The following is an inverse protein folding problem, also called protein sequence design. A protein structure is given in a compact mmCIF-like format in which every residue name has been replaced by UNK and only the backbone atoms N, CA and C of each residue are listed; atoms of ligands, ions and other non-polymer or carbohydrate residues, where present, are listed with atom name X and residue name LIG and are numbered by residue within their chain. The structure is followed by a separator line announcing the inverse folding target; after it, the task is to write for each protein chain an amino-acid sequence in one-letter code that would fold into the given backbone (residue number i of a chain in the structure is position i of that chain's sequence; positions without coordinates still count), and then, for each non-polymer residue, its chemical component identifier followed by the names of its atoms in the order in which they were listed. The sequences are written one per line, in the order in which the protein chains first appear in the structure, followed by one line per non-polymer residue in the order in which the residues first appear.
data_IF_347908707676
#
_entry.id   IF_347908707676
#
_cell.length_a   1.000
_cell.length_b   1.000
_cell.length_c   1.000
_cell.angle_alpha   90.00
_cell.angle_beta   90.00
_cell.angle_gamma   90.00
#
_symmetry.space_group_name_H-M   'P 1'
#
loop_
_entity.id
_entity.type
_entity.pdbx_description
1 polymer ?
#
# COMPACT_ATOMS: atom_id res chain seq x y z
N UNK A 1 -3.53 -9.47 8.01
CA UNK A 1 -3.90 -8.29 6.84
C UNK A 1 -3.75 -6.88 7.04
N UNK A 2 -2.50 -5.94 6.57
CA UNK A 2 -3.05 -4.88 6.79
C UNK A 2 -3.69 -4.04 6.51
N UNK A 3 -5.01 -4.29 6.49
CA UNK A 3 -5.87 -3.23 5.72
C UNK A 3 -6.93 -2.77 7.09
N UNK A 4 -6.42 -1.15 6.26
CA UNK A 4 -6.99 -0.31 7.40
C UNK A 4 -8.60 0.13 7.94
N UNK A 5 -9.43 -0.76 7.55
CA UNK A 5 -10.83 -0.87 7.22
C UNK A 5 -11.69 -0.34 6.30
N UNK A 6 -10.51 0.23 4.92
CA UNK A 6 -11.28 1.50 4.39
C UNK A 6 -12.11 0.31 2.87
N UNK A 7 -13.26 0.45 2.74
CA UNK A 7 -13.65 -0.43 1.50
C UNK A 7 -13.22 -0.25 0.41
N UNK A 8 -12.44 0.76 0.44
CA UNK A 8 -11.78 1.05 -1.39
C UNK A 8 -10.31 0.16 -1.17
N UNK A 9 -10.18 -0.16 -0.27
CA UNK A 9 -8.07 -0.92 -0.13
C UNK A 9 -8.90 -2.68 -0.37
N UNK A 10 -9.80 -2.83 -0.52
CA UNK A 10 -10.45 -4.43 -0.51
C UNK A 10 -10.34 -5.11 -1.91
N UNK A 11 -9.85 -5.85 -1.98
CA UNK A 11 -9.75 -6.98 -3.42
C UNK A 11 -10.56 -6.65 -4.39
N UNK A 12 -12.48 -6.47 -3.83
CA UNK A 12 -13.66 -6.22 -4.63
C UNK A 12 -13.63 -5.14 -5.45
N UNK A 13 -13.26 -4.31 -4.66
CA UNK A 13 -12.63 -2.86 -4.81
C UNK A 13 -11.68 -2.69 -6.17
N UNK A 14 -10.45 -2.99 -5.80
CA UNK A 14 -9.63 -3.17 -6.48
C UNK A 14 -10.32 -4.12 -8.17
N UNK A 15 -10.45 -4.99 -8.00
CA UNK A 15 -11.21 -5.26 -9.64
C UNK A 15 -12.42 -4.54 -9.90
N UNK A 16 -12.74 -4.38 -9.37
CA UNK A 16 -14.53 -3.35 -9.89
C UNK A 16 -13.61 -2.39 -10.30
N UNK A 17 -13.43 -1.65 -9.84
CA UNK A 17 -12.09 -0.44 -10.40
C UNK A 17 -11.47 -0.66 -11.96
N UNK A 18 -10.43 -1.81 -11.80
CA UNK A 18 -9.74 -2.07 -12.85
C UNK A 18 -10.66 -2.80 -14.29
N UNK A 19 -11.83 -3.25 -13.99
CA UNK A 19 -13.04 -3.20 -14.67
C UNK A 19 -13.63 -2.54 -15.31
N UNK A 20 -13.94 -1.18 -14.75
CA UNK A 20 -14.50 -0.04 -14.66
C UNK A 20 -13.38 0.59 -15.86
N UNK A 21 -12.11 0.81 -15.20
CA UNK A 21 -11.33 1.66 -16.00
C UNK A 21 -10.86 1.28 -17.52
N UNK A 22 -10.85 -0.23 -17.57
CA UNK A 22 -11.12 -0.67 -18.77
C UNK A 22 -12.04 -1.16 -19.79
N UNK A 23 -13.29 -0.71 -19.56
CA UNK A 23 -14.35 -0.07 -20.16
C UNK A 23 -14.03 1.17 -20.53
N UNK A 24 -14.16 2.16 -19.51
CA UNK A 24 -13.95 3.80 -19.72
C UNK A 24 -12.87 4.50 -20.74
N UNK A 25 -11.84 3.18 -21.30
CA UNK A 25 -11.09 3.79 -21.85
C UNK A 25 -11.02 3.50 -22.97
N UNK A 26 -10.29 4.08 -24.01
CA UNK A 26 -10.02 3.60 -25.44
C UNK A 26 -8.96 2.30 -25.42
N UNK A 27 -7.67 2.81 -24.41
CA UNK A 27 -7.15 1.46 -24.32
C UNK A 27 -7.32 -0.02 -24.08
N UNK A 28 -8.64 -0.06 -22.79
CA UNK A 28 -9.03 -0.99 -22.38
C UNK A 28 -10.04 -1.25 -23.65
N UNK A 29 -10.89 -0.65 -24.29
CA UNK A 29 -11.74 -1.14 -25.12
C UNK A 29 -11.17 -1.47 -26.69
N UNK A 30 -9.97 -1.23 -26.90
CA UNK A 30 -9.11 -1.50 -28.15
C UNK A 30 -7.95 -2.49 -27.54
N UNK A 31 -7.98 -3.49 -26.25
CA UNK A 31 -7.26 -4.48 -25.88
C UNK A 31 -5.93 -4.34 -25.06
N UNK A 32 -5.47 -2.91 -24.94
CA UNK A 32 -4.76 -2.12 -24.27
C UNK A 32 -4.82 -1.83 -23.05
N UNK A 33 -5.77 -2.97 -22.67
CA UNK A 33 -6.22 -2.52 -21.07
C UNK A 33 -5.65 -2.75 -19.97
N UNK A 34 -5.07 -2.01 -18.85
CA UNK A 34 -3.92 -2.12 -17.80
C UNK A 34 -4.70 -2.71 -16.45
N UNK A 35 -3.46 -3.66 -15.74
CA UNK A 35 -3.63 -4.65 -14.99
C UNK A 35 -3.39 -3.84 -13.43
N UNK A 36 -4.05 -3.58 -12.44
CA UNK A 36 -4.18 -3.15 -10.73
C UNK A 36 -3.08 -4.27 -10.62
N UNK A 37 -1.34 -3.99 -10.00
CA UNK A 37 -0.80 -4.89 -9.35
C UNK A 37 -0.98 -4.28 -7.67
N UNK A 38 -1.98 -4.69 -6.95
CA UNK A 38 -1.16 -5.24 -5.25
C UNK A 38 -0.85 -5.85 -4.08
N UNK A 39 0.57 -6.07 -4.52
CA UNK A 39 1.09 -7.12 -4.40
C UNK A 39 1.57 -7.35 -2.66
N UNK A 40 0.56 -6.64 -1.86
CA UNK A 40 0.74 -6.00 -0.32
C UNK A 40 -0.38 -6.48 0.15
N UNK A 41 -1.57 -6.46 -1.00
CA UNK A 41 -2.55 -6.74 -0.34
C UNK A 41 -3.25 -7.89 1.04
N UNK A 42 -2.35 -8.74 1.01
CA UNK A 42 -2.64 -10.06 1.69
C UNK A 42 -1.47 -10.53 2.90
N UNK A 43 -0.79 -9.29 2.92
CA UNK A 43 0.53 -9.43 3.57
C UNK A 43 0.26 -8.73 4.95
N UNK A 44 0.62 -8.91 6.24
CA UNK A 44 1.08 -8.43 7.69
C UNK A 44 1.75 -7.69 7.18
N UNK A 45 2.09 -6.71 7.99
CA UNK A 45 2.77 -5.42 8.17
C UNK A 45 4.73 -6.16 8.57
N UNK A 46 4.48 -6.92 9.38
CA UNK A 46 5.50 -7.81 9.74
C UNK A 46 5.83 -8.25 8.23
N UNK A 47 5.71 -9.18 7.28
CA UNK A 47 5.55 -9.58 6.05
C UNK A 47 5.60 -8.45 5.24
N UNK A 48 5.43 -7.44 5.00
CA UNK A 48 5.68 -6.38 4.27
C UNK A 48 7.09 -5.58 4.64
N UNK A 49 7.45 -5.64 5.76
CA UNK A 49 8.84 -5.05 6.46
C UNK A 49 9.91 -6.47 5.98
N UNK A 50 9.27 -7.40 6.37
CA UNK A 50 10.32 -8.49 5.82
C UNK A 50 10.71 -8.54 4.36
N UNK A 51 9.55 -8.48 3.43
CA UNK A 51 9.90 -8.65 2.08
C UNK A 51 10.51 -6.76 1.29
N UNK A 52 10.58 -6.09 2.26
CA UNK A 52 11.49 -4.59 2.10
C UNK A 52 12.78 -4.70 2.22
N UNK A 53 13.00 -5.37 3.45
CA UNK A 53 14.80 -5.90 3.86
C UNK A 53 15.06 -6.64 2.94
N UNK A 54 14.47 -7.91 2.51
CA UNK A 54 14.99 -8.85 1.76
C UNK A 54 14.85 -8.41 0.10
N UNK A 55 14.48 -6.86 0.02
CA UNK A 55 14.61 -6.42 -1.50
C UNK A 55 15.63 -5.06 -1.44
N UNK A 56 16.45 -5.24 -0.13
CA UNK A 56 17.72 -4.13 0.29
C UNK A 56 17.00 -2.52 -0.06
N UNK A 57 15.36 -2.84 0.38
CA UNK A 57 14.85 -1.15 1.06
C UNK A 57 15.85 -0.63 2.55
N UNK A 58 15.75 0.60 2.20
CA UNK A 58 16.39 1.34 3.40
C UNK A 58 15.01 2.06 3.77
N UNK A 59 14.97 1.51 4.77
CA UNK A 59 13.59 2.06 6.12
C UNK A 59 13.98 3.28 6.03
N UNK A 60 15.60 3.58 6.49
CA UNK A 60 15.50 5.20 7.13
C UNK A 60 15.06 6.39 5.92
N UNK A 61 15.26 6.03 4.57
CA UNK A 61 14.60 7.13 3.53
C UNK A 61 12.86 7.05 3.32
N UNK A 62 12.44 6.18 4.22
CA UNK A 62 11.02 6.41 4.62
C UNK A 62 10.12 7.04 5.68
N UNK A 63 8.93 7.47 5.96
CA UNK A 63 8.26 8.21 6.27
C UNK A 63 6.91 7.62 6.46
N UNK A 64 6.68 6.91 7.95
CA UNK A 64 5.06 6.69 7.92
C UNK A 64 4.12 7.25 8.93
N UNK A 65 5.00 8.14 9.78
CA UNK A 65 4.78 8.76 10.88
C UNK A 65 3.16 10.28 10.29
N UNK A 66 2.31 9.84 10.96
CA UNK A 66 1.59 11.32 10.74
C UNK A 66 1.60 12.57 11.14
N UNK A 67 3.05 12.57 12.06
CA UNK A 67 3.43 13.14 13.17
C UNK A 67 4.84 13.43 12.86
N UNK A 68 5.66 13.33 11.51
CA UNK A 68 7.21 13.18 11.91
C UNK A 68 7.65 14.61 11.67
N UNK A 69 8.80 14.60 12.49
CA UNK A 69 9.19 16.53 12.49
C UNK A 69 9.82 16.35 11.39
N UNK A 70 10.22 17.69 11.01
CA UNK A 70 10.78 18.40 9.72
C UNK A 70 12.40 17.50 9.40
N UNK A 71 12.74 16.34 10.12
CA UNK A 71 14.01 15.82 9.99
C UNK A 71 13.36 14.51 9.55
N UNK A 72 12.06 13.75 9.36
CA UNK A 72 11.38 12.93 9.21
C UNK A 72 11.08 11.97 10.05
N UNK A 73 11.35 12.34 11.72
CA UNK A 73 11.50 11.45 12.86
C UNK A 73 10.12 10.85 13.19
N UNK A 74 9.82 9.41 13.69
CA UNK A 74 8.77 9.18 13.90
C UNK A 74 8.54 9.39 15.25
N UNK A 75 7.25 10.08 15.57
CA UNK A 75 6.69 10.50 17.03
C UNK A 75 6.17 9.01 17.75
N UNK A 76 6.61 7.79 17.60
CA UNK A 76 5.95 6.80 17.70
C UNK A 76 5.02 6.60 18.69
N UNK A 77 3.94 7.66 18.39
CA UNK A 77 2.97 7.84 19.42
C UNK A 77 1.80 7.39 18.68
N UNK A 78 1.89 8.06 17.69
CA UNK A 78 0.08 7.97 16.41
C UNK A 78 0.31 6.00 15.98
N UNK A 79 -1.02 6.30 15.62
CA UNK A 79 -1.21 4.82 15.10
C UNK A 79 -0.73 3.82 14.03
N UNK A 80 -0.18 4.82 12.75
CA UNK A 80 0.84 4.47 11.99
C UNK A 80 2.39 3.93 12.59
N UNK A 81 2.43 4.50 13.57
CA UNK A 81 4.29 4.32 14.22
C UNK A 81 3.91 3.03 14.91
N UNK A 82 2.70 2.95 15.81
CA UNK A 82 2.52 1.37 16.11
C UNK A 82 2.59 0.51 15.63
N UNK A 83 1.27 0.23 14.61
CA UNK A 83 1.68 -0.49 13.39
C UNK A 83 3.19 -0.79 12.71
N UNK A 84 3.31 0.40 12.19
CA UNK A 84 5.20 0.04 11.84
C UNK A 84 5.82 -0.45 12.84
N UNK A 85 5.80 -0.75 14.14
CA UNK A 85 6.43 -1.03 14.95
C UNK A 85 5.97 -2.26 15.27
N UNK A 86 5.01 -2.95 15.10
CA UNK A 86 4.35 -4.11 15.22
C UNK A 86 5.10 -5.05 14.20
N UNK A 87 5.72 -4.42 12.83
CA UNK A 87 5.81 -5.36 11.59
C UNK A 87 7.52 -4.87 11.96
#
# INVERSE_FOLDING_TARGET
VDYSGYPDCRPEFIESFERMANLATKAGVEGQGFTIQAPLQNLSKADIVKAGVRLGVDYSLTVSCYQADDQGHACRKCDSCRLRAEG
#
